data_IF_593529825520
#
_entry.id   IF_593529825520
#
_cell.length_a   1.000
_cell.length_b   1.000
_cell.length_c   1.000
_cell.angle_alpha   90.00
_cell.angle_beta   90.00
_cell.angle_gamma   90.00
#
_symmetry.space_group_name_H-M   'P 1'
#
loop_
_entity.id
_entity.type
_entity.pdbx_description
1 polymer ?
#
# COMPACT_ATOMS: atom_id res chain seq x y z
N UNK A 1 -10.77 -2.96 15.33
CA UNK A 1 -10.99 -2.90 13.98
C UNK A 1 -11.23 -1.21 13.66
N UNK A 2 -10.35 -0.41 13.07
CA UNK A 2 -10.33 0.29 13.07
C UNK A 2 -11.41 0.36 11.79
N UNK A 3 -12.91 0.75 11.78
CA UNK A 3 -13.78 0.61 10.47
C UNK A 3 -13.03 2.28 10.00
N UNK A 4 -12.89 2.15 8.58
CA UNK A 4 -12.24 3.19 8.08
C UNK A 4 -13.83 4.46 7.77
N UNK A 5 -13.84 5.20 8.67
CA UNK A 5 -15.02 5.72 8.52
C UNK A 5 -14.50 7.15 7.25
N UNK A 6 -15.10 7.06 6.33
CA UNK A 6 -14.89 8.04 4.93
C UNK A 6 -16.23 8.82 5.45
N UNK A 7 -15.19 10.02 4.46
CA UNK A 7 -16.22 11.47 4.43
C UNK A 7 -16.38 11.63 2.83
N UNK A 8 -17.60 11.35 2.95
CA UNK A 8 -18.39 10.79 1.63
C UNK A 8 -18.83 12.72 0.62
N UNK A 9 -19.36 13.41 1.93
CA UNK A 9 -20.40 14.61 1.16
C UNK A 9 -19.04 15.68 1.43
N UNK A 10 -19.36 16.18 0.08
CA UNK A 10 -18.70 17.54 -0.46
C UNK A 10 -18.66 18.53 0.82
N UNK A 11 -20.10 18.85 1.01
CA UNK A 11 -20.05 19.82 2.72
C UNK A 11 -19.19 19.43 3.56
N UNK A 12 -19.15 17.90 4.15
CA UNK A 12 -18.18 17.48 4.96
C UNK A 12 -16.52 17.59 4.70
N UNK A 13 -16.12 17.16 3.73
CA UNK A 13 -15.18 17.43 2.57
C UNK A 13 -14.44 19.28 3.24
N UNK A 14 -15.20 19.94 2.91
CA UNK A 14 -15.24 21.04 3.30
C UNK A 14 -14.98 21.78 4.50
N UNK A 15 -16.35 21.82 5.20
CA UNK A 15 -15.36 21.57 6.63
C UNK A 15 -14.47 21.00 7.42
N UNK A 16 -13.98 19.93 6.74
CA UNK A 16 -12.71 19.28 6.89
C UNK A 16 -11.40 20.24 6.61
N UNK A 17 -11.75 20.43 5.22
CA UNK A 17 -10.15 21.20 4.89
C UNK A 17 -10.32 22.50 5.28
N UNK A 18 -11.02 23.23 5.97
CA UNK A 18 -10.58 24.31 6.47
C UNK A 18 -10.61 24.00 7.91
N UNK A 19 -10.47 23.04 8.40
CA UNK A 19 -10.01 23.19 9.73
C UNK A 19 -8.62 22.50 9.40
N UNK A 20 -8.02 21.71 7.94
CA UNK A 20 -6.90 21.20 8.04
C UNK A 20 -5.95 22.65 7.90
N UNK A 21 -6.61 23.59 8.06
CA UNK A 21 -5.40 24.90 7.65
C UNK A 21 -5.18 25.55 8.86
N UNK A 22 -6.04 25.87 9.74
CA UNK A 22 -6.43 26.42 10.72
C UNK A 22 -7.10 25.67 12.35
N UNK A 23 -6.30 25.62 13.45
CA UNK A 23 -6.34 25.07 14.81
C UNK A 23 -7.97 25.10 14.81
N UNK A 24 -8.40 26.12 15.01
CA UNK A 24 -10.15 26.48 15.56
C UNK A 24 -11.07 27.22 14.00
N UNK A 25 -11.65 26.84 14.22
CA UNK A 25 -13.42 28.06 13.18
C UNK A 25 -14.29 27.69 13.95
N UNK A 26 -14.76 29.52 13.51
CA UNK A 26 -16.15 29.96 13.98
C UNK A 26 -17.01 28.68 13.08
N UNK A 27 -18.57 28.65 13.29
CA UNK A 27 -19.21 27.91 12.96
C UNK A 27 -19.51 29.03 11.45
N UNK A 28 -19.35 30.59 11.49
CA UNK A 28 -19.85 31.39 9.52
C UNK A 28 -18.40 30.83 9.17
N UNK A 29 -17.56 30.60 9.49
CA UNK A 29 -15.90 30.86 8.65
C UNK A 29 -15.79 29.27 8.44
N UNK A 30 -16.70 28.24 8.59
CA UNK A 30 -16.91 26.85 8.14
C UNK A 30 -17.89 26.26 7.32
N UNK A 31 -18.94 27.42 7.05
CA UNK A 31 -20.08 27.51 5.97
C UNK A 31 -19.81 28.00 4.68
N UNK A 32 -19.57 27.16 3.80
CA UNK A 32 -19.80 27.87 2.52
C UNK A 32 -20.89 28.58 2.13
N UNK A 33 -20.65 29.47 1.09
CA UNK A 33 -21.71 30.67 1.10
C UNK A 33 -22.68 30.04 0.52
N UNK A 34 -22.80 29.20 -0.08
CA UNK A 34 -24.11 28.61 -1.55
C UNK A 34 -24.59 27.63 -0.59
N UNK A 35 -24.67 26.97 0.74
CA UNK A 35 -24.97 26.30 1.48
C UNK A 35 -26.10 26.76 2.29
N UNK A 36 -27.21 25.80 2.59
CA UNK A 36 -28.29 25.95 3.42
C UNK A 36 -27.81 25.94 4.75
N UNK A 37 -28.32 26.92 5.87
CA UNK A 37 -27.57 26.57 7.34
C UNK A 37 -28.07 25.66 7.77
N UNK A 38 -29.58 24.94 7.77
CA UNK A 38 -29.88 23.45 8.20
C UNK A 38 -28.82 22.55 7.47
N UNK A 39 -28.90 22.68 6.34
CA UNK A 39 -28.46 21.28 6.04
C UNK A 39 -26.62 21.44 6.18
N UNK A 40 -26.05 22.48 6.32
CA UNK A 40 -24.84 22.86 7.19
C UNK A 40 -24.76 22.03 8.46
N UNK A 41 -25.45 22.81 9.16
CA UNK A 41 -25.66 22.41 10.61
C UNK A 41 -25.78 20.57 10.49
N UNK A 42 -27.00 20.11 9.50
CA UNK A 42 -26.53 18.69 9.76
C UNK A 42 -25.66 18.03 9.49
N UNK A 43 -24.89 18.29 8.93
CA UNK A 43 -23.18 18.26 8.08
C UNK A 43 -22.13 18.02 9.19
N UNK A 44 -22.27 18.95 9.77
CA UNK A 44 -21.57 19.54 11.01
C UNK A 44 -21.60 18.83 11.92
N UNK A 45 -22.99 18.49 12.92
CA UNK A 45 -23.43 17.36 13.88
C UNK A 45 -22.84 15.53 13.49
N UNK A 46 -23.38 15.48 12.02
CA UNK A 46 -22.86 14.34 12.00
C UNK A 46 -20.93 14.07 12.11
N UNK A 47 -20.63 14.72 11.29
CA UNK A 47 -19.31 15.08 11.65
C UNK A 47 -18.80 14.88 13.35
N UNK A 48 -19.87 15.90 14.33
CA UNK A 48 -19.42 15.64 15.56
C UNK A 48 -19.42 14.33 16.04
N UNK A 49 -20.14 13.90 15.69
CA UNK A 49 -21.41 12.94 16.37
C UNK A 49 -20.11 11.49 15.75
N UNK A 50 -19.48 11.77 14.60
CA UNK A 50 -18.45 10.42 14.12
C UNK A 50 -17.09 10.61 14.82
N UNK A 51 -16.87 11.42 15.26
CA UNK A 51 -15.76 12.32 15.86
C UNK A 51 -14.78 12.49 15.02
N UNK A 52 -15.11 13.02 14.01
CA UNK A 52 -13.90 13.94 13.19
C UNK A 52 -13.88 15.32 13.29
N UNK A 53 -14.69 15.95 14.44
CA UNK A 53 -14.36 17.27 14.96
C UNK A 53 -14.99 17.57 15.81
N UNK A 54 -14.53 18.19 16.79
CA UNK A 54 -15.07 18.61 18.65
C UNK A 54 -15.52 19.99 17.94
N UNK A 55 -16.29 20.10 18.94
CA UNK A 55 -16.90 21.84 19.84
C UNK A 55 -16.45 21.91 20.62
N UNK A 56 -14.88 23.39 21.06
CA UNK A 56 -14.34 24.22 21.76
C UNK A 56 -14.92 25.70 22.07
N UNK A 57 -14.59 26.03 23.14
CA UNK A 57 -15.04 27.42 23.69
C UNK A 57 -14.59 28.57 22.61
N UNK A 58 -13.41 28.28 21.60
CA UNK A 58 -12.49 28.64 20.62
C UNK A 58 -13.34 28.70 19.33
N UNK A 59 -14.05 27.27 19.24
CA UNK A 59 -14.65 27.26 17.90
C UNK A 59 -14.97 25.50 17.55
N UNK A 60 -14.35 25.24 16.55
CA UNK A 60 -14.25 24.10 15.99
C UNK A 60 -13.37 23.54 15.94
N UNK A 61 -12.23 22.28 16.27
CA UNK A 61 -11.68 21.91 15.49
C UNK A 61 -11.70 20.27 15.78
N UNK A 62 -10.42 19.55 14.43
CA UNK A 62 -9.88 18.39 14.25
C UNK A 62 -9.96 17.48 15.22
N UNK A 63 -11.30 16.57 15.84
CA UNK A 63 -11.04 15.40 16.51
C UNK A 63 -9.88 14.42 16.62
N UNK A 64 -9.75 13.26 17.07
CA UNK A 64 -8.92 12.47 16.76
C UNK A 64 -9.00 11.81 15.28
N UNK A 65 -10.10 11.48 15.32
CA UNK A 65 -10.56 10.51 13.61
C UNK A 65 -9.80 11.81 12.58
N UNK A 66 -10.69 12.88 12.83
CA UNK A 66 -10.26 13.93 11.93
C UNK A 66 -8.95 14.32 11.16
N UNK A 67 -7.81 14.11 12.04
CA UNK A 67 -6.47 14.12 12.29
C UNK A 67 -6.16 13.07 11.54
N UNK A 68 -6.37 11.82 12.20
CA UNK A 68 -6.13 10.43 11.15
C UNK A 68 -6.91 10.54 9.94
N UNK A 69 -7.97 11.31 9.67
CA UNK A 69 -8.33 11.35 8.43
C UNK A 69 -7.63 12.38 7.19
N UNK A 70 -7.10 13.35 7.92
CA UNK A 70 -6.63 14.55 6.96
C UNK A 70 -5.07 14.21 6.57
N UNK A 71 -4.14 13.24 7.67
CA UNK A 71 -3.26 12.95 7.37
C UNK A 71 -2.95 12.30 6.39
N UNK A 72 -4.06 11.04 5.71
CA UNK A 72 -4.40 10.38 4.65
C UNK A 72 -4.72 10.53 3.89
N UNK A 73 -5.58 12.20 3.84
CA UNK A 73 -6.42 12.78 2.50
C UNK A 73 -5.81 13.73 1.86
N UNK A 74 -5.73 13.60 0.43
CA UNK A 74 -5.79 14.19 -0.72
C UNK A 74 -5.93 15.80 -0.12
N UNK A 75 -5.39 16.61 0.05
CA UNK A 75 -5.53 17.98 0.54
C UNK A 75 -6.33 18.82 -0.58
N UNK A 76 -6.23 18.63 -2.19
CA UNK A 76 -6.89 19.44 -2.75
C UNK A 76 -8.29 19.09 -2.87
N UNK A 77 -8.99 17.65 -2.73
CA UNK A 77 -10.13 17.15 -2.84
C UNK A 77 -10.81 17.05 -1.06
N UNK A 78 -9.70 16.50 -0.11
CA UNK A 78 -9.87 16.26 1.05
C UNK A 78 -10.66 14.33 0.89
N UNK A 79 -10.06 13.59 -0.24
CA UNK A 79 -10.68 11.80 -0.30
C UNK A 79 -9.38 11.46 -0.09
N UNK A 80 -9.70 9.88 0.78
CA UNK A 80 -8.86 8.90 0.69
C UNK A 80 -8.12 8.35 -0.60
N UNK A 81 -7.19 8.25 -0.50
CA UNK A 81 -6.60 7.69 -2.49
C UNK A 81 -5.89 6.82 -1.69
N UNK A 82 -5.94 5.46 -2.57
CA UNK A 82 -5.41 4.37 -2.45
C UNK A 82 -3.86 4.38 -2.11
N UNK A 83 -2.98 3.86 -1.19
CA UNK A 83 -1.66 3.61 -0.53
C UNK A 83 -1.31 2.65 -1.14
N UNK A 84 0.04 2.40 -1.16
CA UNK A 84 1.06 1.06 -1.72
C UNK A 84 0.95 -0.02 -0.27
N UNK A 85 0.40 -0.93 -0.17
CA UNK A 85 0.54 -2.01 0.75
C UNK A 85 1.85 -1.85 1.45
N UNK A 86 2.14 -1.69 2.41
CA UNK A 86 3.22 -1.96 3.59
C UNK A 86 3.53 -3.23 3.79
N UNK A 87 4.19 -4.36 3.24
CA UNK A 87 4.01 -5.64 3.93
C UNK A 87 5.96 -5.73 4.58
N UNK A 88 5.90 -6.55 5.52
CA UNK A 88 6.92 -7.19 6.11
C UNK A 88 7.12 -8.53 5.43
N UNK A 89 8.31 -8.83 4.54
CA UNK A 89 8.92 -10.30 3.69
C UNK A 89 10.16 -11.02 4.49
N UNK A 90 9.83 -11.66 5.07
CA UNK A 90 10.98 -12.81 5.88
C UNK A 90 11.86 -13.61 4.89
N UNK A 91 13.42 -13.28 4.88
CA UNK A 91 14.01 -13.75 4.04
C UNK A 91 14.87 -14.68 5.03
N UNK A 92 14.42 -15.64 4.90
CA UNK A 92 14.89 -17.06 6.09
C UNK A 92 15.98 -17.86 5.87
N UNK A 93 16.97 -18.17 6.29
CA UNK A 93 17.65 -19.34 5.34
C UNK A 93 18.72 -20.20 6.54
N UNK A 94 18.64 -21.39 6.18
CA UNK A 94 19.25 -22.55 6.98
C UNK A 94 20.62 -22.17 6.83
N UNK A 95 20.99 -23.11 7.36
CA UNK A 95 22.48 -23.49 7.89
C UNK A 95 23.68 -23.48 6.47
N UNK A 96 22.96 -23.89 5.47
CA UNK A 96 23.35 -24.33 4.22
C UNK A 96 23.48 -23.46 3.02
N UNK A 97 22.19 -21.97 3.54
CA UNK A 97 22.14 -21.18 2.45
C UNK A 97 20.81 -20.87 1.90
N UNK A 98 20.53 -22.15 2.00
CA UNK A 98 19.08 -22.31 1.26
C UNK A 98 18.17 -21.23 2.29
N UNK A 99 16.93 -20.88 1.29
CA UNK A 99 16.03 -19.74 1.91
C UNK A 99 14.57 -20.79 1.61
N UNK A 100 13.73 -20.55 2.92
CA UNK A 100 12.20 -20.79 3.03
C UNK A 100 11.54 -19.88 2.18
N UNK A 101 10.91 -21.15 1.20
CA UNK A 101 9.37 -20.29 0.10
C UNK A 101 8.20 -20.86 0.86
N UNK A 102 6.99 -19.93 0.62
CA UNK A 102 5.95 -20.81 1.19
C UNK A 102 4.78 -20.28 -0.08
N UNK A 103 4.38 -21.40 -0.49
CA UNK A 103 3.19 -21.71 -1.36
C UNK A 103 2.03 -20.69 -1.06
N UNK A 104 2.00 -20.02 -2.11
CA UNK A 104 0.37 -19.10 -1.78
C UNK A 104 -1.31 -20.00 -1.96
N UNK A 105 -1.40 -19.72 -0.55
CA UNK A 105 -3.10 -20.07 -1.32
C UNK A 105 -3.93 -19.35 -1.58
N UNK A 106 -4.07 -18.00 -1.56
CA UNK A 106 -4.95 -17.25 -2.01
C UNK A 106 -4.21 -15.94 -3.23
N UNK A 107 -5.12 -15.76 -4.08
CA UNK A 107 -4.74 -14.76 -5.15
C UNK A 107 -4.29 -13.02 -4.37
N UNK A 108 -4.05 -12.62 -4.90
CA UNK A 108 -2.94 -12.54 -6.62
C UNK A 108 -2.15 -13.53 -6.15
N UNK A 109 -1.64 -14.36 -7.34
CA UNK A 109 -0.82 -15.38 -7.43
C UNK A 109 -0.80 -16.66 -7.04
N UNK A 110 -1.81 -17.63 -7.10
CA UNK A 110 -2.15 -18.51 -6.20
C UNK A 110 -1.75 -19.37 -6.86
N UNK A 111 -0.40 -20.44 -5.91
CA UNK A 111 0.05 -21.56 -6.79
C UNK A 111 1.55 -21.18 -7.19
N UNK A 112 1.68 -20.18 -6.47
CA UNK A 112 3.31 -19.69 -6.81
C UNK A 112 3.93 -19.15 -5.06
N UNK A 113 5.01 -19.70 -5.64
CA UNK A 113 6.21 -19.69 -4.23
C UNK A 113 6.79 -18.43 -4.19
N UNK A 114 6.66 -17.73 -2.72
CA UNK A 114 6.77 -16.46 -2.14
C UNK A 114 7.46 -16.54 -1.13
N UNK A 115 8.59 -15.84 -0.23
CA UNK A 115 8.95 -15.62 0.72
C UNK A 115 7.67 -15.68 1.34
N UNK A 116 7.72 -16.42 3.04
CA UNK A 116 6.47 -15.63 4.08
C UNK A 116 6.62 -13.97 4.47
N UNK A 117 5.63 -13.31 4.29
CA UNK A 117 5.23 -12.37 3.82
C UNK A 117 3.71 -12.20 4.79
N UNK A 118 3.69 -10.86 5.48
CA UNK A 118 2.33 -10.16 5.76
C UNK A 118 2.01 -8.58 5.92
N UNK A 119 1.21 -8.04 6.34
CA UNK A 119 1.15 -6.92 6.18
C UNK A 119 1.37 -6.59 7.49
N UNK A 120 1.68 -5.08 7.63
CA UNK A 120 1.95 -4.38 9.25
C UNK A 120 0.86 -3.86 9.24
N UNK A 121 0.26 -4.04 10.59
CA UNK A 121 -0.50 -3.22 11.34
C UNK A 121 -0.43 -1.91 11.98
N UNK A 122 -1.06 -1.33 12.20
CA UNK A 122 -1.19 -0.26 12.79
C UNK A 122 -0.56 -0.05 14.33
N UNK A 123 -0.58 -1.12 15.04
CA UNK A 123 -0.35 -1.55 16.26
C UNK A 123 0.98 -2.07 15.98
N UNK A 124 1.36 -2.68 15.38
CA UNK A 124 2.45 -3.18 15.24
C UNK A 124 3.85 -1.83 15.51
N UNK A 125 4.70 -2.39 16.95
CA UNK A 125 5.45 -1.78 17.51
C UNK A 125 6.66 -0.92 16.73
N UNK A 126 7.18 -1.89 15.32
CA UNK A 126 8.50 -2.11 14.60
C UNK A 126 8.18 -2.81 13.50
N UNK A 127 9.17 -2.15 12.13
CA UNK A 127 9.38 -3.35 11.53
C UNK A 127 9.51 -4.33 12.04
N UNK A 128 10.33 -5.15 13.04
CA UNK A 128 11.10 -6.65 13.47
C UNK A 128 9.90 -6.98 14.16
N UNK A 129 8.83 -6.11 15.24
CA UNK A 129 7.70 -6.92 15.36
C UNK A 129 6.56 -7.64 14.58
N UNK A 130 6.49 -6.51 13.90
CA UNK A 130 5.18 -6.98 12.20
C UNK A 130 6.08 -9.12 12.14
N UNK A 131 7.60 -8.30 11.42
CA UNK A 131 8.04 -9.76 11.38
C UNK A 131 8.12 -10.78 12.04
N UNK A 132 8.14 -10.20 13.51
CA UNK A 132 8.37 -11.54 14.40
C UNK A 132 6.53 -12.34 14.64
N UNK A 133 5.95 -11.47 14.91
CA UNK A 133 4.02 -11.71 14.60
C UNK A 133 4.09 -12.58 13.64
N UNK A 134 4.23 -12.06 12.01
CA UNK A 134 4.47 -13.26 10.97
C UNK A 134 4.82 -14.07 10.97
N UNK A 135 6.10 -14.34 11.76
CA UNK A 135 6.48 -15.34 12.07
C UNK A 135 6.42 -16.24 12.73
N UNK A 136 5.53 -15.86 13.79
CA UNK A 136 4.48 -16.61 14.56
C UNK A 136 3.54 -17.90 14.31
N UNK A 137 2.10 -16.44 13.72
CA UNK A 137 1.28 -16.98 12.77
C UNK A 137 1.13 -17.70 12.26
N UNK A 138 2.67 -17.48 10.59
CA UNK A 138 2.62 -18.60 9.50
C UNK A 138 3.38 -19.63 9.78
N UNK A 139 4.13 -19.85 10.48
CA UNK A 139 5.48 -20.63 10.54
C UNK A 139 5.19 -21.37 12.23
N UNK A 140 4.60 -21.13 13.07
CA UNK A 140 4.75 -20.91 14.07
C UNK A 140 5.75 -21.18 14.93
N UNK A 141 6.80 -20.39 14.23
CA UNK A 141 8.59 -20.12 15.10
C UNK A 141 8.65 -18.64 15.31
N UNK A 142 9.12 -18.79 16.55
CA UNK A 142 9.46 -17.31 17.18
C UNK A 142 11.07 -16.82 17.05
N UNK A 143 11.33 -16.45 15.81
CA UNK A 143 12.72 -15.49 15.69
C UNK A 143 13.35 -14.92 16.81
N UNK A 144 15.27 -15.41 17.30
CA UNK A 144 15.36 -14.65 18.39
C UNK A 144 16.46 -13.55 17.81
N UNK A 145 16.90 -13.66 16.29
CA UNK A 145 17.33 -12.92 15.87
C UNK A 145 17.33 -12.20 14.90
N UNK A 146 16.25 -11.19 14.60
CA UNK A 146 15.95 -10.99 13.39
C UNK A 146 16.77 -9.56 13.12
N UNK A 147 16.80 -9.66 11.80
CA UNK A 147 17.79 -7.97 10.92
C UNK A 147 17.04 -7.44 10.19
N UNK A 148 16.37 -6.13 9.86
CA UNK A 148 16.09 -5.33 8.79
C UNK A 148 17.28 -5.19 7.55
N UNK A 149 17.32 -5.89 6.55
CA UNK A 149 17.78 -6.33 5.95
C UNK A 149 18.28 -5.19 4.80
N UNK A 150 16.51 -4.75 4.14
CA UNK A 150 16.32 -3.87 3.43
C UNK A 150 14.97 -3.67 3.11
N UNK A 151 14.74 -2.53 2.01
CA UNK A 151 13.08 -2.23 1.79
C UNK A 151 13.32 -2.47 0.32
N UNK A 152 12.45 -2.69 -0.46
CA UNK A 152 11.91 -3.10 -1.77
C UNK A 152 10.55 -2.27 -2.04
N UNK A 153 10.23 -1.67 -2.93
CA UNK A 153 9.60 -0.83 -3.90
C UNK A 153 9.25 -1.70 -5.35
N UNK A 154 7.94 -2.46 -5.12
CA UNK A 154 7.79 -3.11 -5.87
C UNK A 154 6.20 -2.74 -6.53
N UNK A 155 6.57 -2.66 -7.81
CA UNK A 155 5.28 -2.12 -8.93
C UNK A 155 5.11 -3.48 -9.82
N UNK A 156 4.11 -4.10 -9.96
CA UNK A 156 3.54 -4.87 -10.72
C UNK A 156 2.36 -4.25 -11.39
N UNK A 157 2.68 -4.41 -12.75
CA UNK A 157 1.65 -3.98 -13.88
C UNK A 157 2.23 -4.73 -15.27
N UNK A 158 1.33 -3.94 -16.43
CA UNK A 158 1.57 -4.31 -17.65
C UNK A 158 1.46 -3.83 -18.68
N UNK A 159 1.91 -4.32 -20.06
CA UNK A 159 1.56 -3.08 -21.25
C UNK A 159 0.62 -3.79 -21.72
N UNK A 160 -0.57 -2.26 -22.06
CA UNK A 160 -1.78 -2.65 -22.49
C UNK A 160 -1.70 -1.73 -24.18
N UNK A 161 -2.00 -2.43 -24.92
CA UNK A 161 -1.75 -1.26 -26.58
C UNK A 161 -3.60 -0.57 -26.37
N UNK A 162 -3.36 0.99 -25.87
CA UNK A 162 -4.38 2.35 -25.90
C UNK A 162 -4.59 2.76 -27.22
N UNK A 163 -5.53 3.18 -28.07
CA UNK A 163 -5.83 3.35 -29.14
C UNK A 163 -6.40 4.83 -28.13
N UNK A 164 -5.08 6.09 -29.00
CA UNK A 164 -5.00 7.12 -28.56
C UNK A 164 -5.76 7.75 -30.20
N UNK A 165 -6.39 8.60 -29.97
CA UNK A 165 -6.84 9.97 -30.80
C UNK A 165 -5.88 10.85 -30.75
N UNK A 166 -5.26 10.99 -31.75
CA UNK A 166 -4.34 12.01 -31.89
C UNK A 166 -4.97 13.16 -32.72
N UNK A 167 -5.53 14.28 -31.10
CA UNK A 167 -6.03 15.21 -31.66
C UNK A 167 -4.76 15.95 -31.97
N UNK A 168 -4.73 15.93 -33.49
CA UNK A 168 -3.77 16.91 -33.58
C UNK A 168 -4.44 18.40 -33.73
N UNK A 169 -3.55 19.40 -33.44
CA UNK A 169 -3.49 20.65 -33.52
C UNK A 169 -4.10 21.41 -34.49
N UNK A 170 -5.15 21.13 -35.56
CA UNK A 170 -5.74 21.40 -36.72
C UNK A 170 -7.28 21.62 -36.91
N UNK A 171 -7.99 22.34 -37.39
CA UNK A 171 -9.46 22.42 -37.68
C UNK A 171 -9.73 21.38 -38.54
N UNK A 172 -10.57 20.87 -38.10
CA UNK A 172 -11.49 19.61 -38.69
C UNK A 172 -12.08 20.20 -39.69
N UNK A 173 -11.92 19.81 -41.28
CA UNK A 173 -12.26 19.96 -42.76
C UNK A 173 -13.31 18.37 -42.55
N UNK A 174 -14.71 18.47 -42.68
CA UNK A 174 -15.38 17.71 -43.35
C UNK A 174 -14.73 16.53 -43.95
N UNK A 175 -14.17 15.65 -43.76
CA UNK A 175 -13.62 14.57 -44.28
C UNK A 175 -12.38 13.95 -43.90
N UNK A 176 -12.14 14.68 -42.95
CA UNK A 176 -10.92 13.57 -42.29
C UNK A 176 -10.93 12.49 -41.77
N UNK A 177 -9.72 11.73 -41.96
CA UNK A 177 -10.13 10.32 -41.74
C UNK A 177 -9.19 10.83 -40.49
N UNK A 178 -9.82 10.01 -39.20
CA UNK A 178 -9.54 9.97 -37.73
C UNK A 178 -7.86 9.06 -37.72
N UNK A 179 -7.06 8.93 -37.60
CA UNK A 179 -5.80 8.56 -37.75
C UNK A 179 -5.59 7.92 -36.04
N UNK A 180 -6.24 6.46 -36.18
CA UNK A 180 -5.98 6.18 -34.37
C UNK A 180 -4.52 5.84 -34.65
N UNK A 181 -3.82 5.89 -34.03
CA UNK A 181 -2.35 5.61 -33.37
C UNK A 181 -2.64 4.49 -31.73
N UNK A 182 -2.05 3.43 -32.09
CA UNK A 182 -1.52 2.58 -30.68
C UNK A 182 -0.21 3.18 -29.85
N UNK A 183 -0.39 3.27 -28.79
CA UNK A 183 0.75 3.43 -28.00
C UNK A 183 0.68 2.61 -26.95
N UNK A 184 1.68 2.28 -26.56
CA UNK A 184 1.74 1.10 -25.19
C UNK A 184 1.56 2.05 -24.13
N UNK A 185 0.38 1.79 -23.13
CA UNK A 185 0.44 2.23 -21.50
C UNK A 185 0.84 0.68 -20.61
N UNK A 186 1.70 1.34 -20.01
CA UNK A 186 1.85 0.23 -18.71
C UNK A 186 1.00 0.71 -17.71
N UNK A 187 0.05 -0.56 -17.45
CA UNK A 187 -0.75 -0.15 -16.51
C UNK A 187 -0.36 -1.04 -15.15
N UNK A 188 -0.69 -0.44 -14.40
CA UNK A 188 -0.19 -0.49 -13.09
C UNK A 188 -1.21 -1.69 -11.79
N UNK A 189 -1.05 -3.13 -11.50
CA UNK A 189 -2.07 -3.83 -10.70
C UNK A 189 -1.94 -3.32 -9.32
N UNK A 190 -0.73 -3.49 -9.01
CA UNK A 190 -0.01 -3.48 -7.57
C UNK A 190 1.16 -2.39 -7.08
N UNK A 191 1.24 -1.94 -5.95
CA UNK A 191 2.46 -1.15 -5.48
C UNK A 191 2.74 -1.66 -3.73
N UNK A 192 3.79 -1.95 -3.44
CA UNK A 192 3.97 -2.58 -2.60
C UNK A 192 5.28 -2.10 -1.78
N UNK A 193 5.26 -1.59 -0.54
CA UNK A 193 6.46 -1.52 0.19
C UNK A 193 6.70 -2.58 0.95
N UNK A 194 8.07 -3.12 0.54
CA UNK A 194 8.25 -4.43 1.43
C UNK A 194 9.27 -4.40 2.40
N UNK A 195 9.64 -4.58 3.71
CA UNK A 195 10.71 -4.48 4.23
C UNK A 195 10.98 -5.91 4.56
N UNK A 196 12.13 -6.25 4.11
CA UNK A 196 13.03 -7.34 4.13
C UNK A 196 13.58 -7.22 5.43
N UNK A 197 13.40 -8.53 6.12
CA UNK A 197 13.48 -9.03 7.62
C UNK A 197 13.99 -10.41 7.62
N UNK A 198 15.21 -10.72 7.53
CA UNK A 198 16.34 -11.57 8.01
C UNK A 198 16.83 -11.97 9.15
N UNK A 199 16.38 -13.41 9.02
CA UNK A 199 17.13 -14.22 10.69
C UNK A 199 17.44 -15.69 9.63
N UNK A 200 18.11 -16.35 10.77
CA UNK A 200 18.86 -17.39 10.28
C UNK A 200 18.25 -18.84 11.25
N UNK A 201 17.51 -20.26 10.88
CA UNK A 201 16.95 -21.18 11.61
C UNK A 201 17.29 -22.69 10.67
N UNK A 202 17.58 -23.53 11.61
CA UNK A 202 17.29 -25.34 10.82
C UNK A 202 16.32 -25.76 11.84
N UNK A 203 15.06 -24.87 12.16
CA UNK A 203 14.00 -25.44 13.36
C UNK A 203 13.28 -25.36 12.35
N UNK A 204 13.08 -25.26 11.09
CA UNK A 204 11.31 -25.07 10.35
C UNK A 204 11.91 -25.87 9.30
N UNK A 205 10.68 -27.32 9.49
CA UNK A 205 10.56 -27.97 8.55
C UNK A 205 9.75 -28.15 7.46
N UNK A 206 10.00 -28.55 6.18
CA UNK A 206 9.49 -28.56 5.13
C UNK A 206 8.40 -29.39 5.26
N UNK A 207 7.37 -28.50 4.22
CA UNK A 207 5.89 -29.16 4.37
C UNK A 207 5.42 -29.37 3.07
N UNK A 208 4.54 -29.23 2.35
CA UNK A 208 3.66 -29.40 1.12
C UNK A 208 3.75 -28.13 0.92
N UNK A 209 3.39 -26.80 1.87
CA UNK A 209 3.23 -25.56 1.75
C UNK A 209 4.68 -24.53 1.95
N UNK A 210 5.57 -25.46 2.21
CA UNK A 210 6.96 -25.05 3.22
C UNK A 210 8.18 -25.23 2.14
N UNK A 211 9.23 -24.86 1.84
CA UNK A 211 10.34 -25.74 1.12
C UNK A 211 11.36 -24.77 0.96
N UNK A 212 12.82 -25.40 1.48
CA UNK A 212 13.92 -24.95 1.45
C UNK A 212 13.91 -25.15 -0.43
N UNK A 213 14.74 -24.17 -0.54
CA UNK A 213 15.40 -24.03 -1.83
C UNK A 213 16.81 -23.46 -2.03
N UNK A 214 17.89 -23.56 -2.69
CA UNK A 214 19.02 -23.22 -3.20
C UNK A 214 18.50 -22.12 -3.74
N UNK A 215 19.19 -21.01 -3.78
CA UNK A 215 18.96 -19.30 -4.57
C UNK A 215 18.72 -19.95 -6.01
N UNK A 216 19.90 -20.72 -6.23
CA UNK A 216 20.12 -21.05 -7.43
C UNK A 216 19.10 -21.35 -8.70
N UNK A 217 18.66 -22.64 -7.95
CA UNK A 217 17.09 -23.05 -8.41
C UNK A 217 16.21 -22.34 -8.31
N UNK A 218 15.97 -21.07 -7.75
CA UNK A 218 14.58 -20.04 -7.99
C UNK A 218 14.45 -20.12 -9.23
N UNK A 219 14.94 -19.53 -10.28
CA UNK A 219 14.56 -19.74 -11.66
C UNK A 219 13.56 -21.30 -11.84
N UNK A 220 13.76 -21.90 -11.58
CA UNK A 220 13.07 -23.16 -12.36
C UNK A 220 11.44 -23.64 -11.47
N UNK A 221 11.65 -22.31 -10.53
CA UNK A 221 10.12 -22.68 -9.85
C UNK A 221 9.11 -21.23 -10.10
N UNK A 222 7.72 -21.52 -10.10
CA UNK A 222 6.86 -20.66 -10.33
C UNK A 222 6.92 -19.71 -8.98
N UNK A 223 7.47 -18.86 -8.87
CA UNK A 223 7.83 -17.57 -8.13
C UNK A 223 6.91 -15.81 -8.24
N UNK A 224 6.24 -16.03 -6.97
CA UNK A 224 5.86 -14.75 -7.07
C UNK A 224 6.66 -13.41 -7.25
N UNK A 225 6.02 -12.79 -8.17
CA UNK A 225 6.46 -11.11 -8.25
C UNK A 225 7.71 -10.43 -7.21
N UNK A 226 8.87 -10.28 -8.11
CA UNK A 226 10.34 -9.92 -7.19
C UNK A 226 11.17 -11.00 -6.13
N UNK A 227 10.29 -12.41 -5.86
CA UNK A 227 11.29 -13.15 -5.38
C UNK A 227 12.71 -13.45 -5.32
N UNK A 228 12.80 -13.58 -7.18
CA UNK A 228 14.29 -13.82 -7.83
C UNK A 228 14.71 -12.75 -7.21
N UNK A 229 14.75 -11.99 -7.46
CA UNK A 229 15.06 -10.44 -7.24
C UNK A 229 15.46 -10.06 -6.14
N UNK A 230 14.54 -10.15 -5.23
CA UNK A 230 15.43 -10.10 -3.55
C UNK A 230 15.63 -10.76 -3.09
N UNK A 231 16.25 -11.86 -3.52
CA UNK A 231 16.85 -12.67 -2.86
C UNK A 231 17.97 -12.86 -3.53
N UNK A 232 18.28 -12.60 -4.59
CA UNK A 232 19.47 -12.45 -5.39
C UNK A 232 20.40 -11.08 -4.50
N UNK A 233 19.74 -10.24 -4.63
CA UNK A 233 20.15 -8.84 -4.02
C UNK A 233 20.05 -9.04 -2.38
N UNK A 234 19.57 -9.77 -1.52
CA UNK A 234 19.99 -10.24 -0.52
C UNK A 234 21.84 -11.07 0.07
N UNK A 235 21.65 -11.78 -0.98
CA UNK A 235 23.01 -13.09 -0.80
C UNK A 235 24.15 -11.58 -1.49
N UNK A 236 23.92 -10.56 -1.96
CA UNK A 236 25.47 -10.11 -2.44
C UNK A 236 25.76 -9.22 -1.26
N UNK A 237 25.15 -8.90 -0.67
CA UNK A 237 25.38 -7.74 0.59
C UNK A 237 25.09 -7.96 2.02
N UNK A 238 25.83 -7.40 2.98
CA UNK A 238 25.79 -7.26 4.28
C UNK A 238 25.18 -6.15 4.76
N UNK A 239 24.93 -5.39 3.45
CA UNK A 239 24.73 -4.20 3.96
C UNK A 239 22.97 -3.42 3.71
N UNK A 240 22.62 -3.02 4.44
CA UNK A 240 21.42 -2.44 4.04
C UNK A 240 21.46 -1.86 2.45
N UNK A 241 19.63 -2.52 2.33
CA UNK A 241 19.49 -1.70 0.53
C UNK A 241 18.12 -1.51 0.57
N UNK A 242 17.89 -0.44 -0.70
CA UNK A 242 16.96 -0.13 -1.15
C UNK A 242 17.00 0.03 -2.61
N UNK A 243 15.60 -1.32 -3.08
CA UNK A 243 15.51 -1.60 -4.50
C UNK A 243 14.08 -1.47 -5.08
N UNK A 244 14.19 -1.00 -6.37
CA UNK A 244 12.65 -0.34 -7.06
C UNK A 244 12.36 -1.45 -8.01
N UNK A 245 11.64 -2.81 -7.74
CA UNK A 245 11.08 -3.51 -8.60
C UNK A 245 10.44 -3.01 -9.39
N UNK A 246 10.54 -3.16 -10.83
CA UNK A 246 9.09 -3.05 -11.79
C UNK A 246 8.77 -4.22 -12.59
N UNK A 247 7.87 -5.28 -12.50
CA UNK A 247 7.61 -5.99 -13.01
C UNK A 247 6.44 -6.62 -13.43
N UNK A 248 6.55 -7.22 -15.04
CA UNK A 248 5.97 -7.50 -15.96
C UNK A 248 4.90 -8.74 -15.09
N UNK A 249 3.13 -8.78 -15.22
CA UNK A 249 2.47 -9.29 -14.69
C UNK A 249 2.32 -10.28 -15.61
N UNK A 250 2.35 -10.04 -17.24
CA UNK A 250 2.22 -11.17 -18.26
C UNK A 250 3.21 -10.94 -19.10
N UNK A 251 4.31 -11.75 -18.14
CA UNK A 251 5.22 -12.87 -19.12
C UNK A 251 4.26 -13.91 -19.79
#
# INVERSE_FOLDING_TARGET
>A
MFEQATIQHHIQRSIVSVLTKQEFARFRDLKPTNVDTNLFSYHLKLLQKAGFIAKTEQGYTLAEKGLQYVDRANTAEMKLRSQPKIITMLLIQDGYGKVLLQKRAKQPYINTWTLPYGKMHIDDESVLAAARRESQEKLKFDPHKLRHAGDCYIVVGYHERVEVKDAGAGTFEDGDTLHLTTKQAWCIESRTLAHIVRFETDAIAATDDLIWVEPLDLPTLKLAPAVEAIVTRSFFGDVFFFEEFLINSRR
#
